data_IF_627574988472
#
_entry.id   IF_627574988472
#
_cell.length_a   1.000
_cell.length_b   1.000
_cell.length_c   1.000
_cell.angle_alpha   90.00
_cell.angle_beta   90.00
_cell.angle_gamma   90.00
#
_symmetry.space_group_name_H-M   'P 1'
#
loop_
_entity.id
_entity.type
_entity.pdbx_description
1 polymer ?
#
# COMPACT_ATOMS: atom_id res chain seq x y z
N UNK A 1 -14.38 -15.66 -1.70
CA UNK A 1 -13.97 -16.00 -0.47
C UNK A 1 -13.38 -14.75 0.38
N UNK A 2 -12.67 -13.69 -0.25
CA UNK A 2 -12.20 -12.38 0.67
C UNK A 2 -12.93 -11.64 0.66
N UNK A 3 -14.00 -11.40 0.11
CA UNK A 3 -15.37 -9.93 0.50
C UNK A 3 -16.46 -10.61 1.58
N UNK A 4 -16.36 -12.11 1.74
CA UNK A 4 -17.45 -12.39 2.67
C UNK A 4 -17.05 -11.98 4.04
N UNK A 5 -15.12 -11.99 4.73
CA UNK A 5 -14.82 -11.50 5.72
C UNK A 5 -15.31 -10.45 5.94
N UNK A 6 -15.13 -9.17 5.25
CA UNK A 6 -15.36 -8.16 5.24
C UNK A 6 -16.96 -7.69 5.77
N UNK A 7 -17.81 -8.21 5.44
CA UNK A 7 -19.52 -8.62 5.38
C UNK A 7 -19.91 -8.59 6.67
N UNK A 8 -19.23 -9.35 7.78
CA UNK A 8 -19.96 -9.27 8.73
C UNK A 8 -19.43 -7.81 9.80
N UNK A 9 -20.63 -7.41 9.54
CA UNK A 9 -20.67 -5.80 10.12
C UNK A 9 -20.55 -5.84 11.54
N UNK A 10 -20.15 -4.35 12.28
CA UNK A 10 -19.99 -3.87 13.28
C UNK A 10 -20.68 -4.69 14.82
N UNK A 11 -21.04 -5.88 14.40
CA UNK A 11 -21.42 -6.40 15.60
C UNK A 11 -20.69 -7.98 15.96
N UNK A 12 -19.69 -7.94 15.49
CA UNK A 12 -19.17 -8.86 15.15
C UNK A 12 -17.63 -8.55 16.82
N UNK A 13 -17.24 -8.83 17.54
CA UNK A 13 -15.70 -8.64 18.19
C UNK A 13 -14.55 -9.17 17.75
N UNK A 14 -14.52 -9.56 16.48
CA UNK A 14 -13.40 -10.37 15.64
C UNK A 14 -12.79 -9.18 15.41
N UNK A 15 -11.50 -8.88 15.80
CA UNK A 15 -10.85 -8.05 15.30
C UNK A 15 -9.78 -8.10 14.08
N UNK A 16 -10.05 -7.45 12.83
CA UNK A 16 -8.99 -7.42 11.54
C UNK A 16 -8.31 -6.37 11.66
N UNK A 17 -7.02 -7.38 11.15
CA UNK A 17 -5.50 -6.31 10.73
C UNK A 17 -5.40 -6.63 9.06
N UNK A 18 -5.12 -5.85 9.10
CA UNK A 18 -4.46 -5.81 7.02
C UNK A 18 -2.93 -5.83 6.93
N UNK A 19 -2.20 -6.77 6.87
CA UNK A 19 -0.86 -6.78 6.64
C UNK A 19 -0.16 -7.60 5.53
N UNK A 20 0.66 -6.17 5.13
CA UNK A 20 1.87 -5.92 4.13
C UNK A 20 2.77 -7.07 4.61
N UNK A 21 3.73 -6.55 3.54
CA UNK A 21 5.42 -7.18 3.84
C UNK A 21 5.70 -7.17 5.74
N UNK A 22 4.77 -7.11 6.73
CA UNK A 22 5.23 -8.02 8.02
C UNK A 22 6.24 -6.97 8.25
N UNK A 23 6.41 -5.43 8.51
CA UNK A 23 7.44 -4.77 8.88
C UNK A 23 7.66 -3.98 9.74
N UNK A 24 6.15 -4.27 10.79
CA UNK A 24 5.35 -3.17 12.12
C UNK A 24 6.46 -4.16 13.23
N UNK A 25 7.55 -3.04 13.67
CA UNK A 25 8.31 -3.63 14.81
C UNK A 25 7.66 -4.21 16.32
N UNK A 26 6.28 -4.03 16.14
CA UNK A 26 5.41 -4.06 17.90
C UNK A 26 4.32 -4.66 17.55
N UNK A 27 3.84 -5.57 16.68
CA UNK A 27 2.39 -6.55 16.12
C UNK A 27 1.36 -5.24 15.52
N UNK A 28 1.40 -4.18 15.27
CA UNK A 28 0.61 -3.11 14.63
C UNK A 28 -0.26 -3.83 13.46
N UNK A 29 0.27 -4.57 13.03
CA UNK A 29 -0.31 -5.81 11.82
C UNK A 29 -0.98 -7.05 12.27
N UNK A 30 -1.21 -7.41 13.55
CA UNK A 30 -1.79 -8.30 13.96
C UNK A 30 -3.13 -8.08 14.20
N UNK A 31 -3.89 -9.00 14.32
CA UNK A 31 -5.54 -9.59 15.21
C UNK A 31 -5.27 -10.60 16.14
N UNK A 32 -4.74 -10.29 17.47
CA UNK A 32 -4.83 -11.16 18.54
C UNK A 32 -6.13 -12.03 18.27
N UNK A 33 -6.51 -13.14 18.32
CA UNK A 33 -8.11 -13.93 18.18
C UNK A 33 -8.36 -13.29 17.32
N UNK A 34 -8.21 -12.50 16.13
CA UNK A 34 -8.85 -12.37 15.02
C UNK A 34 -8.79 -12.47 13.31
N UNK A 35 -8.46 -11.60 12.58
CA UNK A 35 -8.32 -11.88 11.27
C UNK A 35 -7.11 -11.31 10.94
N UNK A 36 -5.98 -11.64 10.38
CA UNK A 36 -5.17 -11.01 9.43
C UNK A 36 -5.50 -11.13 8.06
N UNK A 37 -5.31 -10.07 7.19
CA UNK A 37 -5.47 -9.99 5.65
C UNK A 37 -4.31 -9.99 5.01
N UNK A 38 -3.64 -11.00 4.44
CA UNK A 38 -2.80 -10.80 3.53
C UNK A 38 -2.86 -10.25 2.35
N UNK A 39 -2.47 -8.84 2.67
CA UNK A 39 -2.26 -7.64 1.30
C UNK A 39 -1.73 -8.21 0.53
N UNK A 40 -0.78 -9.01 0.42
CA UNK A 40 -0.17 -9.46 -0.68
C UNK A 40 -0.74 -10.07 -1.71
N UNK A 41 -1.41 -10.87 -1.03
CA UNK A 41 -2.60 -12.25 -1.87
C UNK A 41 -3.92 -11.43 -2.61
N UNK A 42 -4.11 -9.84 -2.45
CA UNK A 42 -4.72 -9.25 -3.07
C UNK A 42 -4.84 -9.58 -4.78
N UNK A 43 -5.59 -10.17 -5.44
CA UNK A 43 -5.47 -10.43 -6.97
C UNK A 43 -6.52 -9.63 -7.30
N UNK A 44 -5.76 -8.58 -7.33
CA UNK A 44 -6.28 -6.78 -7.74
C UNK A 44 -5.34 -6.81 -9.09
N UNK A 45 -6.10 -6.36 -10.07
CA UNK A 45 -5.57 -5.85 -11.52
C UNK A 45 -3.84 -5.39 -11.57
N UNK A 46 -3.35 -5.48 -12.74
CA UNK A 46 -1.86 -5.58 -12.54
C UNK A 46 -1.07 -3.89 -12.39
N UNK A 47 0.00 -3.63 -12.06
CA UNK A 47 0.57 -2.46 -12.21
C UNK A 47 0.52 -1.51 -13.33
N UNK A 48 -0.76 -0.46 -13.11
CA UNK A 48 -1.18 0.23 -14.41
C UNK A 48 -0.55 1.44 -14.39
N UNK A 49 0.87 1.71 -15.36
CA UNK A 49 1.57 2.99 -15.53
C UNK A 49 0.51 3.88 -16.51
N UNK A 50 0.19 5.30 -16.36
CA UNK A 50 -0.72 6.13 -16.94
C UNK A 50 0.21 7.49 -17.59
N UNK A 51 0.80 7.26 -18.52
CA UNK A 51 1.74 8.74 -18.98
C UNK A 51 0.46 9.75 -19.44
N UNK A 52 1.71 10.89 -19.70
CA UNK A 52 0.70 12.10 -20.04
C UNK A 52 1.28 13.03 -19.64
N UNK A 53 1.00 14.03 -19.54
CA UNK A 53 1.30 15.48 -18.90
C UNK A 53 1.43 15.67 -17.18
N UNK A 54 0.50 15.03 -16.59
CA UNK A 54 0.54 14.30 -15.74
C UNK A 54 0.53 12.73 -15.18
N UNK A 55 1.56 12.35 -15.06
CA UNK A 55 1.69 10.93 -15.26
C UNK A 55 1.55 10.37 -13.47
N UNK A 56 0.84 9.07 -13.50
CA UNK A 56 0.41 8.40 -12.63
C UNK A 56 0.84 6.95 -12.71
N UNK A 57 0.71 6.23 -11.68
CA UNK A 57 0.41 4.63 -11.58
C UNK A 57 -0.38 4.45 -10.33
N UNK A 58 -1.26 3.27 -10.83
CA UNK A 58 -1.92 2.81 -10.10
C UNK A 58 -1.82 1.05 -9.91
N UNK A 59 -2.17 1.03 -8.60
CA UNK A 59 -1.36 -0.39 -7.85
C UNK A 59 -2.29 -0.89 -6.30
N UNK A 60 -2.38 -2.23 -6.08
CA UNK A 60 -3.39 -2.53 -5.23
C UNK A 60 -1.99 -2.17 -3.99
N UNK A 61 -3.09 -1.47 -2.80
CA UNK A 61 -2.52 -1.48 -1.14
C UNK A 61 -1.59 -2.63 -1.03
N UNK A 62 -1.49 -3.78 -1.68
CA UNK A 62 -0.56 -4.73 -1.19
C UNK A 62 0.40 -4.89 -1.88
N UNK A 63 0.90 -4.31 -3.02
CA UNK A 63 1.79 -3.78 -3.93
C UNK A 63 3.28 -3.33 -2.98
N UNK A 64 4.61 -3.88 -3.77
CA UNK A 64 5.79 -3.85 -2.79
C UNK A 64 6.71 -2.35 -3.72
N UNK A 65 6.94 -1.63 -3.24
CA UNK A 65 7.70 -0.25 -3.26
C UNK A 65 8.53 -0.41 -4.76
N UNK A 66 9.11 -1.74 -4.73
CA UNK A 66 10.50 -2.12 -5.63
C UNK A 66 9.95 -2.55 -6.85
N UNK A 67 8.47 -3.23 -6.97
CA UNK A 67 8.09 -3.67 -8.47
C UNK A 67 6.97 -2.21 -8.90
N UNK A 68 6.63 -1.37 -8.08
CA UNK A 68 6.48 -0.45 -8.70
C UNK A 68 7.51 0.34 -9.58
N UNK A 69 8.74 0.42 -9.31
CA UNK A 69 9.60 0.75 -9.62
C UNK A 69 10.54 0.34 -10.64
N UNK A 70 10.34 -0.69 -10.45
CA UNK A 70 10.63 -1.76 -11.95
C UNK A 70 9.87 -1.54 -13.03
N UNK A 71 8.63 -1.64 -12.43
CA UNK A 71 7.24 -1.08 -13.94
C UNK A 71 7.39 0.30 -14.44
N UNK A 72 7.64 1.54 -13.26
CA UNK A 72 7.26 3.05 -13.63
C UNK A 72 8.52 3.24 -14.66
N UNK A 73 9.99 2.70 -14.31
CA UNK A 73 11.29 2.65 -15.10
C UNK A 73 11.32 2.62 -16.36
N UNK A 74 10.01 1.36 -16.96
CA UNK A 74 9.39 1.29 -18.73
C UNK A 74 9.10 2.05 -18.70
N UNK A 75 8.45 2.75 -18.56
CA UNK A 75 7.53 4.52 -18.96
C UNK A 75 8.52 5.23 -19.06
N UNK A 76 10.15 5.08 -18.30
CA UNK A 76 10.86 6.41 -17.71
C UNK A 76 10.26 7.20 -16.84
N UNK A 77 9.40 6.44 -15.90
CA UNK A 77 9.16 7.55 -14.64
C UNK A 77 9.60 6.52 -13.60
N UNK A 78 9.33 7.59 -12.52
CA UNK A 78 9.49 7.41 -11.48
C UNK A 78 8.51 7.80 -10.15
N UNK A 79 8.10 7.05 -8.87
CA UNK A 79 7.31 7.52 -7.95
C UNK A 79 8.51 8.77 -7.59
N UNK A 80 7.97 10.07 -7.00
CA UNK A 80 8.60 10.92 -6.56
C UNK A 80 8.91 11.46 -4.87
N UNK A 81 8.65 10.55 -4.21
CA UNK A 81 9.04 10.04 -2.87
C UNK A 81 8.96 8.51 -2.27
N UNK A 82 9.99 8.47 -1.35
CA UNK A 82 10.25 6.91 -1.44
C UNK A 82 10.41 6.70 0.19
N UNK A 83 11.39 5.46 0.44
CA UNK A 83 11.56 5.12 1.78
C UNK A 83 12.48 4.48 1.27
N UNK A 84 13.74 4.33 2.35
CA UNK A 84 15.21 4.21 2.37
C UNK A 84 15.18 2.56 2.27
N UNK A 85 13.67 1.92 2.26
CA UNK A 85 13.85 0.37 1.99
C UNK A 85 12.49 -0.31 1.41
N UNK A 86 12.99 -0.53 0.16
CA UNK A 86 11.47 -0.67 -1.22
C UNK A 86 10.43 -1.88 -1.19
N UNK A 87 11.31 -2.73 -0.02
CA UNK A 87 10.30 -3.90 0.25
C UNK A 87 9.06 -4.14 1.23
N UNK A 88 8.61 -2.67 1.10
CA UNK A 88 7.73 -2.34 1.69
C UNK A 88 6.36 -2.25 0.97
N UNK A 89 5.06 -2.59 1.09
CA UNK A 89 3.57 -2.33 0.50
C UNK A 89 3.14 -0.98 0.62
N UNK A 90 2.77 -0.77 -0.31
CA UNK A 90 2.36 0.50 -0.68
C UNK A 90 1.02 0.97 0.54
N UNK A 91 0.12 0.18 0.63
CA UNK A 91 -0.83 0.36 1.85
C UNK A 91 0.16 0.37 2.84
N UNK A 92 0.98 -0.56 3.34
CA UNK A 92 1.47 -0.35 4.70
C UNK A 92 2.54 1.10 5.12
N UNK A 93 3.45 1.59 3.85
CA UNK A 93 4.15 2.92 4.05
C UNK A 93 2.81 4.23 4.21
N UNK A 94 1.63 3.89 3.43
CA UNK A 94 1.00 5.37 3.11
C UNK A 94 -0.04 5.22 4.58
N UNK A 95 -0.17 3.44 5.17
CA UNK A 95 -1.07 3.54 6.74
C UNK A 95 -0.05 4.64 7.72
N UNK A 96 1.05 5.16 7.63
CA UNK A 96 2.31 6.10 8.04
C UNK A 96 2.11 7.07 8.11
N UNK A 97 3.43 7.25 7.13
CA UNK A 97 3.82 8.45 5.89
C UNK A 97 4.53 8.27 4.49
N UNK A 98 5.61 7.19 5.36
CA UNK A 98 6.40 6.81 4.24
C UNK A 98 7.51 7.97 3.97
N UNK A 99 8.50 8.01 4.58
CA UNK A 99 9.79 9.10 4.43
C UNK A 99 11.14 8.26 3.98
N UNK A 100 11.49 9.59 3.02
CA UNK A 100 13.15 9.16 3.03
C UNK A 100 13.44 10.58 2.55
N UNK A 101 15.17 10.83 1.96
CA UNK A 101 15.55 12.06 1.77
C UNK A 101 14.85 13.01 0.33
N UNK A 102 13.82 12.58 0.26
CA UNK A 102 12.77 13.12 -1.10
C UNK A 102 12.02 14.32 -0.76
N UNK A 103 11.85 14.11 0.83
CA UNK A 103 10.53 13.96 1.43
C UNK A 103 10.67 15.85 1.89
N UNK A 104 11.77 16.60 1.69
CA UNK A 104 11.62 17.81 1.97
C UNK A 104 11.75 18.44 1.18
N UNK A 105 11.55 17.96 0.04
CA UNK A 105 11.14 18.72 -1.50
C UNK A 105 9.39 18.20 -2.08
N UNK A 106 9.24 16.65 -2.00
CA UNK A 106 8.34 16.16 -2.41
C UNK A 106 7.15 15.95 -1.54
N UNK A 107 7.26 16.14 0.43
CA UNK A 107 6.59 15.42 1.10
C UNK A 107 6.69 14.27 1.08
N UNK A 108 6.18 13.29 2.27
CA UNK A 108 6.33 11.92 1.83
C UNK A 108 5.01 11.43 1.32
N UNK A 109 5.53 10.07 1.36
CA UNK A 109 5.01 9.44 0.32
C UNK A 109 2.80 9.77 0.24
N UNK A 110 2.68 9.39 1.47
CA UNK A 110 1.26 10.46 1.75
C UNK A 110 1.04 11.81 1.27
N UNK A 111 2.04 12.54 1.01
CA UNK A 111 1.54 13.81 0.18
C UNK A 111 1.31 13.84 -1.16
N UNK A 112 1.59 12.38 -1.58
CA UNK A 112 1.78 12.17 -3.62
C UNK A 112 0.49 10.99 -3.74
N UNK A 113 -0.62 10.71 -3.02
CA UNK A 113 -1.47 9.88 -3.76
C UNK A 113 -2.22 10.87 -4.17
N UNK A 114 -3.40 10.71 -5.40
CA UNK A 114 -4.12 11.45 -5.97
C UNK A 114 -5.52 11.03 -5.37
N UNK A 115 -5.88 9.61 -5.44
CA UNK A 115 -7.08 8.66 -5.04
C UNK A 115 -6.56 7.33 -4.36
N UNK A 116 -7.09 7.29 -3.40
CA UNK A 116 -7.29 5.55 -2.86
C UNK A 116 -8.70 4.93 -2.72
N UNK A 117 -8.80 3.91 -2.96
CA UNK A 117 -10.30 3.08 -2.55
C UNK A 117 -9.99 2.52 -1.45
N UNK A 118 -10.95 2.21 -0.58
CA UNK A 118 -10.80 2.12 0.89
C UNK A 118 -12.14 1.44 1.39
N UNK A 119 -11.87 0.24 2.10
CA UNK A 119 -13.18 -0.85 2.45
C UNK A 119 -13.28 -0.27 4.15
N UNK A 120 -14.40 0.21 4.81
CA UNK A 120 -14.79 1.32 5.89
C UNK A 120 -16.05 -0.25 5.93
#
# INVERSE_FOLDING_TARGET
MQLETLARGPSSELTVAARGHGHSLQGQAQAHGGVVINMESLNVDEIKVYGGEFPYVDVSGGELWINILNETLRYGLAPRSWTDYLHLTVGGTLSNAGVSGQAFRHGPQISNVQKMEIVT
#
